data_IF_428893882200
#
_entry.id   IF_428893882200
#
_cell.length_a   1.000
_cell.length_b   1.000
_cell.length_c   1.000
_cell.angle_alpha   90.00
_cell.angle_beta   90.00
_cell.angle_gamma   90.00
#
_symmetry.space_group_name_H-M   'P 1'
#
loop_
_entity.id
_entity.type
_entity.pdbx_description
1 polymer ?
#
# COMPACT_ATOMS: atom_id res chain seq x y z
N UNK A 1 -3.24 15.09 -17.26
CA UNK A 1 -3.15 14.57 -15.74
C UNK A 1 -1.60 14.61 -15.68
N UNK A 2 -0.91 15.17 -14.40
CA UNK A 2 0.44 14.96 -14.66
C UNK A 2 1.12 13.64 -14.38
N UNK A 3 1.91 13.38 -15.62
CA UNK A 3 2.67 11.91 -15.78
C UNK A 3 3.69 11.83 -15.05
N UNK A 4 3.67 10.75 -13.75
CA UNK A 4 5.00 10.06 -12.77
C UNK A 4 6.34 9.78 -14.09
N UNK A 5 7.19 9.91 -13.68
CA UNK A 5 8.66 9.49 -13.73
C UNK A 5 8.66 7.91 -13.44
N UNK A 6 8.93 7.05 -14.42
CA UNK A 6 9.65 5.66 -14.16
C UNK A 6 10.12 5.23 -13.21
N UNK A 7 10.35 4.62 -12.59
CA UNK A 7 8.81 3.51 -12.58
C UNK A 7 7.63 3.16 -11.37
N UNK A 8 7.35 4.94 -10.88
CA UNK A 8 6.41 5.33 -10.51
C UNK A 8 5.01 5.08 -12.05
N UNK A 9 4.16 4.29 -11.50
CA UNK A 9 2.77 4.25 -12.16
C UNK A 9 2.17 5.48 -12.04
N UNK A 10 1.37 5.37 -13.61
CA UNK A 10 0.19 6.54 -13.65
C UNK A 10 -0.69 6.63 -12.58
N UNK A 11 -1.23 5.10 -12.08
CA UNK A 11 -2.32 5.29 -11.04
C UNK A 11 -1.88 5.67 -9.84
N UNK A 12 -0.66 5.05 -9.24
CA UNK A 12 0.11 5.26 -8.18
C UNK A 12 0.37 6.65 -7.86
N UNK A 13 1.02 6.77 -8.65
CA UNK A 13 1.36 8.74 -8.80
C UNK A 13 -0.28 9.51 -8.70
N UNK A 14 -1.23 9.18 -9.18
CA UNK A 14 -2.50 9.66 -9.42
C UNK A 14 -3.07 9.83 -7.74
N UNK A 15 -2.36 8.51 -7.16
CA UNK A 15 -3.41 8.43 -5.63
C UNK A 15 -2.37 9.13 -5.00
N UNK A 16 -1.38 9.31 -4.69
CA UNK A 16 -0.58 9.78 -4.29
C UNK A 16 -0.49 11.32 -4.50
N UNK A 17 -1.02 11.88 -5.74
CA UNK A 17 -1.06 13.40 -6.18
C UNK A 17 -2.60 13.81 -4.93
N UNK A 18 -3.38 12.79 -5.27
CA UNK A 18 -5.02 12.84 -4.47
C UNK A 18 -4.91 12.60 -2.83
N UNK A 19 -3.56 12.13 -2.28
CA UNK A 19 -3.42 12.06 -0.92
C UNK A 19 -2.52 12.36 0.02
N UNK A 20 -1.14 12.32 -0.64
CA UNK A 20 -0.14 13.49 -0.37
C UNK A 20 -0.24 14.87 -0.01
N UNK A 21 -0.03 15.29 0.89
CA UNK A 21 0.46 16.78 1.46
C UNK A 21 1.86 16.91 1.87
N UNK A 22 2.22 18.13 2.37
CA UNK A 22 3.12 18.70 3.13
C UNK A 22 3.31 17.86 4.71
N UNK A 23 2.42 17.32 5.38
CA UNK A 23 1.92 17.16 6.70
C UNK A 23 1.84 15.45 6.36
N UNK A 24 2.09 14.74 5.61
CA UNK A 24 1.79 13.39 5.09
C UNK A 24 3.04 12.60 4.70
N UNK A 25 4.19 12.88 5.57
CA UNK A 25 5.27 12.18 4.98
C UNK A 25 5.39 10.51 4.25
N UNK A 26 6.26 10.49 3.23
CA UNK A 26 6.39 9.86 2.16
C UNK A 26 7.21 8.86 2.55
N UNK A 27 7.19 7.41 2.50
CA UNK A 27 8.28 7.14 1.99
C UNK A 27 8.09 5.87 0.75
N UNK A 28 9.31 5.54 0.23
CA UNK A 28 9.72 5.26 -1.52
C UNK A 28 10.20 3.87 -1.13
N UNK A 29 9.79 3.27 -1.72
CA UNK A 29 10.68 1.67 -1.59
C UNK A 29 12.12 1.88 -2.79
N UNK A 30 13.01 1.07 -2.32
CA UNK A 30 14.72 1.43 -2.77
C UNK A 30 14.49 1.80 -4.23
N UNK A 31 13.25 1.36 -5.26
CA UNK A 31 13.58 1.27 -6.58
C UNK A 31 13.12 2.79 -7.11
N UNK A 32 12.23 2.76 -6.22
CA UNK A 32 11.76 4.15 -6.10
C UNK A 32 12.39 5.76 -5.48
N UNK A 33 12.96 4.91 -4.49
CA UNK A 33 13.84 6.16 -3.91
C UNK A 33 15.22 6.55 -4.06
N UNK A 34 15.77 5.45 -5.28
CA UNK A 34 17.39 5.69 -6.04
C UNK A 34 16.56 7.04 -7.19
N UNK A 35 15.73 7.34 -7.67
CA UNK A 35 15.56 8.25 -9.29
C UNK A 35 15.07 9.52 -8.14
N UNK A 36 15.85 10.19 -8.75
CA UNK A 36 15.89 11.70 -8.21
C UNK A 36 14.54 12.58 -9.04
N UNK A 37 14.41 11.82 -10.23
CA UNK A 37 13.34 12.82 -11.02
C UNK A 37 12.05 12.22 -9.91
N UNK A 38 11.23 10.89 -9.60
CA UNK A 38 10.86 10.68 -8.88
C UNK A 38 10.55 11.47 -7.51
N UNK A 39 11.29 11.97 -6.55
CA UNK A 39 11.52 12.22 -5.21
C UNK A 39 11.01 14.21 -5.57
N UNK A 40 11.71 14.46 -7.20
CA UNK A 40 11.53 16.05 -7.50
C UNK A 40 10.39 16.16 -8.12
N UNK A 41 9.31 15.28 -8.34
CA UNK A 41 8.07 14.81 -9.35
C UNK A 41 6.95 15.29 -7.85
N UNK A 42 7.72 13.98 -6.93
CA UNK A 42 6.64 14.02 -5.88
C UNK A 42 6.58 14.93 -5.08
N UNK A 43 7.44 15.52 -4.26
CA UNK A 43 8.00 16.94 -4.12
C UNK A 43 7.19 18.16 -4.48
N UNK A 44 7.20 18.23 -5.54
CA UNK A 44 6.26 19.56 -6.83
C UNK A 44 5.63 18.89 -7.03
N UNK A 45 4.92 18.20 -6.89
CA UNK A 45 3.24 18.38 -6.73
C UNK A 45 2.70 17.83 -5.85
N UNK A 46 3.02 17.18 -4.44
CA UNK A 46 2.43 17.26 -3.32
C UNK A 46 3.25 17.69 -2.33
N UNK A 47 4.11 18.37 -2.56
CA UNK A 47 4.58 19.10 -1.25
C UNK A 47 5.02 18.06 -0.14
N UNK A 48 4.99 17.14 -0.25
CA UNK A 48 5.25 16.19 0.83
C UNK A 48 6.70 15.46 1.28
N UNK A 49 6.95 15.85 2.52
CA UNK A 49 8.62 15.29 3.17
C UNK A 49 8.23 13.87 3.05
N UNK A 50 10.28 13.64 2.50
CA UNK A 50 10.67 12.40 2.57
C UNK A 50 10.63 11.39 3.90
N UNK A 51 9.90 10.65 4.33
CA UNK A 51 10.05 10.18 5.66
C UNK A 51 11.67 8.86 5.58
N UNK A 52 12.43 9.42 6.49
CA UNK A 52 13.22 8.37 6.75
C UNK A 52 13.41 7.50 6.83
N UNK A 53 12.88 6.38 7.64
CA UNK A 53 12.52 4.90 7.68
C UNK A 53 10.93 4.56 7.57
N UNK A 54 10.66 3.87 6.67
CA UNK A 54 9.34 3.41 6.79
C UNK A 54 8.17 3.18 8.61
N UNK A 55 9.23 3.57 8.90
CA UNK A 55 7.68 3.61 10.53
C UNK A 55 7.76 5.12 10.64
N UNK A 56 8.33 5.81 10.04
CA UNK A 56 7.90 7.47 10.01
C UNK A 56 6.76 7.97 9.27
N UNK A 57 6.35 6.66 8.07
CA UNK A 57 5.93 7.61 7.36
C UNK A 57 4.20 7.44 6.87
N UNK A 58 3.27 8.07 6.53
CA UNK A 58 1.78 7.96 6.30
C UNK A 58 1.65 7.46 5.24
N UNK A 59 2.06 7.64 4.49
CA UNK A 59 1.99 6.64 3.33
C UNK A 59 3.47 5.74 2.63
N UNK A 60 3.57 5.01 1.97
CA UNK A 60 4.68 4.24 1.47
C UNK A 60 4.10 4.13 0.11
N UNK A 61 4.61 4.41 -0.87
CA UNK A 61 4.65 4.66 -2.43
C UNK A 61 5.71 2.78 -2.76
N UNK A 62 4.91 1.61 -3.08
CA UNK A 62 5.88 0.28 -3.38
C UNK A 62 5.71 0.24 -4.68
N UNK A 63 7.17 -0.03 -5.34
CA UNK A 63 7.07 -0.28 -7.19
C UNK A 63 7.29 -1.99 -7.44
N UNK A 64 7.60 -2.63 -5.95
CA UNK A 64 8.44 -3.99 -6.04
C UNK A 64 7.26 -4.51 -4.87
N UNK A 65 6.31 -4.86 -4.88
CA UNK A 65 5.97 -5.86 -3.51
C UNK A 65 6.34 -6.74 -3.24
N UNK A 66 7.05 -7.74 -3.95
CA UNK A 66 7.20 -9.00 -3.68
C UNK A 66 8.71 -8.88 -3.31
N UNK A 67 9.23 -7.49 -3.19
CA UNK A 67 10.34 -7.29 -2.51
C UNK A 67 10.11 -6.45 -1.10
N UNK A 68 9.23 -6.22 -0.94
CA UNK A 68 8.98 -5.36 0.31
C UNK A 68 9.13 -5.87 1.68
N UNK A 69 9.85 -5.13 2.47
CA UNK A 69 9.84 -5.45 4.06
C UNK A 69 8.13 -6.02 4.71
N UNK A 70 8.21 -6.51 6.03
CA UNK A 70 7.03 -7.67 6.67
C UNK A 70 6.05 -6.26 6.95
N UNK A 71 5.46 -6.09 7.18
CA UNK A 71 4.06 -5.46 6.95
C UNK A 71 4.21 -4.58 8.96
N UNK A 72 4.99 -5.35 9.47
CA UNK A 72 5.33 -4.61 10.68
C UNK A 72 6.46 -3.55 10.68
N UNK A 73 6.91 -3.62 10.18
CA UNK A 73 8.44 -2.17 9.65
C UNK A 73 7.63 -0.96 8.84
N UNK A 74 6.36 -0.92 9.47
CA UNK A 74 5.80 0.03 8.55
C UNK A 74 4.90 1.03 10.26
N UNK A 75 4.57 2.15 10.44
CA UNK A 75 3.66 2.72 11.46
C UNK A 75 2.36 2.03 11.71
N UNK A 76 2.36 1.51 12.76
CA UNK A 76 0.96 0.66 12.91
C UNK A 76 -0.55 1.42 13.34
N UNK A 77 0.23 2.57 13.45
CA UNK A 77 -0.18 3.78 14.35
C UNK A 77 -0.52 3.23 15.90
N UNK A 78 -1.35 3.97 17.04
CA UNK A 78 -1.39 4.27 18.29
C UNK A 78 -2.47 3.63 18.43
N UNK A 79 -2.77 3.16 19.86
CA UNK A 79 -4.52 2.29 20.34
C UNK A 79 -5.76 3.94 20.48
N UNK A 80 -4.90 5.22 20.31
CA UNK A 80 -5.58 6.38 20.56
C UNK A 80 -5.42 6.64 19.29
N UNK A 81 -4.42 6.54 18.10
CA UNK A 81 -4.16 7.62 16.81
C UNK A 81 -4.46 6.32 16.06
N UNK A 82 -5.24 5.21 15.84
CA UNK A 82 -4.81 4.37 14.74
C UNK A 82 -4.98 4.56 13.40
N UNK A 83 -5.35 5.53 12.90
CA UNK A 83 -5.61 6.98 11.87
C UNK A 83 -4.50 7.09 11.40
N UNK A 84 -3.25 6.80 12.01
CA UNK A 84 -2.16 7.33 11.94
C UNK A 84 -1.02 6.18 11.27
N UNK A 85 -1.35 5.15 11.39
CA UNK A 85 -0.74 4.30 10.62
C UNK A 85 -1.07 4.13 9.03
N UNK A 86 0.41 3.53 8.78
CA UNK A 86 1.02 3.74 6.89
C UNK A 86 0.03 3.35 6.32
N UNK A 87 -0.37 3.83 5.29
CA UNK A 87 -1.63 3.48 4.27
C UNK A 87 0.10 2.83 3.07
N UNK A 88 -0.29 1.49 2.62
CA UNK A 88 1.07 1.27 1.69
C UNK A 88 -0.13 1.51 0.17
N UNK A 89 0.86 1.62 -0.65
CA UNK A 89 0.31 1.87 -1.94
C UNK A 89 0.82 0.88 -2.56
N UNK A 90 0.55 -0.38 -3.27
CA UNK A 90 1.75 -1.34 -3.69
C UNK A 90 1.01 -1.60 -5.10
N UNK A 91 2.10 -1.22 -6.39
CA UNK A 91 1.86 -1.55 -7.70
C UNK A 91 2.14 -3.03 -7.97
N UNK A 92 1.09 -3.65 -8.27
CA UNK A 92 0.54 -4.95 -9.07
C UNK A 92 0.26 -4.59 -9.95
N UNK A 93 0.92 -5.63 -11.08
CA UNK A 93 0.92 -5.97 -12.62
C UNK A 93 -0.71 -6.12 -12.95
N UNK A 94 -1.80 -6.71 -12.19
CA UNK A 94 -3.05 -7.22 -11.96
C UNK A 94 -3.50 -7.46 -10.88
N UNK A 95 -5.30 -7.60 -10.99
CA UNK A 95 -5.83 -8.07 -9.40
C UNK A 95 -6.43 -9.24 -9.95
N UNK A 96 -6.22 -10.59 -10.93
CA UNK A 96 -6.45 -11.55 -11.29
C UNK A 96 -5.56 -12.93 -11.46
N UNK A 97 -4.09 -12.66 -11.44
CA UNK A 97 -3.27 -13.36 -12.16
C UNK A 97 -2.79 -13.88 -10.98
N UNK A 98 -2.41 -13.83 -9.60
CA UNK A 98 -1.64 -13.94 -8.46
C UNK A 98 -2.38 -15.27 -7.66
N UNK A 99 -1.96 -15.63 -6.37
CA UNK A 99 -3.08 -16.30 -5.73
C UNK A 99 -3.89 -16.19 -5.24
N UNK A 100 -5.61 -16.59 -5.71
CA UNK A 100 -6.53 -16.24 -5.30
C UNK A 100 -6.83 -15.71 -3.80
N UNK A 101 -7.05 -14.47 -3.38
CA UNK A 101 -7.34 -14.12 -1.82
C UNK A 101 -9.12 -14.34 -1.69
N UNK A 102 -9.49 -14.96 -0.89
CA UNK A 102 -10.92 -14.73 -0.20
C UNK A 102 -11.21 -13.83 0.59
N UNK A 103 -11.47 -12.42 0.62
CA UNK A 103 -12.02 -11.38 1.17
C UNK A 103 -13.37 -11.32 1.81
N UNK A 104 -13.37 -11.09 3.40
CA UNK A 104 -14.52 -10.42 3.94
C UNK A 104 -14.50 -9.70 4.98
N UNK A 105 -16.01 -9.41 5.62
CA UNK A 105 -15.42 -8.05 6.69
C UNK A 105 -16.56 -6.99 6.04
N UNK A 106 -16.19 -5.67 6.96
CA UNK A 106 -16.54 -4.60 6.41
C UNK A 106 -17.08 -4.10 5.44
N UNK A 107 -17.99 -3.75 4.60
CA UNK A 107 -18.09 -3.02 3.43
C UNK A 107 -18.20 -4.37 2.27
N UNK A 108 -18.10 -5.51 2.66
CA UNK A 108 -18.39 -6.72 2.01
C UNK A 108 -19.71 -7.79 2.24
N UNK A 109 -20.66 -7.86 1.33
CA UNK A 109 -21.98 -8.35 1.97
C UNK A 109 -21.59 -9.65 2.48
N UNK A 110 -21.16 -10.57 1.37
CA UNK A 110 -20.97 -12.12 1.53
C UNK A 110 -19.31 -12.63 1.61
N UNK A 111 -18.88 -12.42 0.41
CA UNK A 111 -17.80 -12.39 -0.11
C UNK A 111 -16.96 -11.78 -1.22
N UNK A 112 -15.57 -11.64 -1.43
CA UNK A 112 -15.11 -11.40 -2.64
C UNK A 112 -13.58 -11.91 -3.09
N UNK A 113 -13.38 -11.92 -4.12
CA UNK A 113 -11.81 -12.69 -4.81
C UNK A 113 -11.30 -11.64 -5.27
N UNK A 114 -10.04 -11.36 -5.14
CA UNK A 114 -9.24 -11.29 -5.55
C UNK A 114 -8.03 -11.98 -5.94
N UNK A 115 -7.06 -11.68 -6.89
CA UNK A 115 -5.64 -12.45 -7.08
C UNK A 115 -4.71 -11.17 -7.91
N UNK A 116 -4.17 -10.75 -6.64
CA UNK A 116 -2.97 -9.75 -6.89
C UNK A 116 -1.78 -10.58 -7.45
N UNK A 117 -0.85 -9.98 -8.43
CA UNK A 117 0.17 -10.34 -8.83
C UNK A 117 1.54 -10.16 -8.14
N UNK A 118 2.51 -10.18 -7.77
CA UNK A 118 3.77 -9.76 -7.48
C UNK A 118 3.55 -9.74 -5.85
N UNK A 119 2.51 -10.09 -5.33
CA UNK A 119 2.60 -9.93 -3.49
C UNK A 119 3.77 -10.35 -3.08
N UNK A 120 4.23 -9.58 -1.76
CA UNK A 120 4.88 -10.39 -0.57
C UNK A 120 4.55 -11.54 -0.27
N UNK A 121 5.75 -12.56 -0.33
CA UNK A 121 5.75 -14.08 0.27
C UNK A 121 4.97 -13.56 1.84
N UNK A 122 4.25 -14.81 2.26
CA UNK A 122 3.77 -14.79 3.45
C UNK A 122 2.77 -13.83 3.41
N UNK A 123 1.91 -13.10 2.78
CA UNK A 123 1.28 -11.76 2.79
C UNK A 123 0.00 -12.04 3.69
N UNK A 124 -0.54 -13.35 3.15
CA UNK A 124 -1.59 -13.76 3.86
C UNK A 124 -1.39 -13.71 5.43
N UNK A 125 0.04 -14.53 6.15
CA UNK A 125 0.46 -14.73 7.36
C UNK A 125 0.92 -13.54 8.24
N UNK A 126 0.88 -12.53 7.65
CA UNK A 126 1.34 -10.99 7.81
C UNK A 126 0.15 -10.00 7.68
N UNK A 127 -0.88 -10.65 7.07
CA UNK A 127 -1.55 -9.93 6.96
C UNK A 127 -3.10 -10.35 8.39
N UNK A 128 -3.05 -11.80 8.46
CA UNK A 128 -3.84 -12.08 9.90
C UNK A 128 -2.92 -11.59 11.25
N UNK A 129 -1.73 -11.20 11.49
CA UNK A 129 -0.82 -10.24 12.54
C UNK A 129 -1.46 -8.89 12.34
N UNK A 130 -1.84 -8.31 10.74
CA UNK A 130 -1.76 -7.19 10.90
C UNK A 130 -4.00 -6.72 11.76
N UNK A 131 -4.85 -7.57 11.22
CA UNK A 131 -5.55 -7.94 11.95
C UNK A 131 -5.93 -8.35 13.77
N UNK A 132 -4.87 -8.53 13.76
CA UNK A 132 -5.01 -9.00 15.34
C UNK A 132 -4.66 -8.05 16.13
N UNK A 133 -4.17 -6.28 15.56
CA UNK A 133 -3.70 -5.32 16.43
C UNK A 133 -4.29 -4.64 16.39
N UNK A 134 -5.71 -4.53 15.65
CA UNK A 134 -6.90 -3.60 15.57
C UNK A 134 -7.53 -3.30 16.93
N UNK A 135 -7.61 -2.05 16.98
CA UNK A 135 -7.81 -0.74 15.96
C UNK A 135 -6.41 -0.66 14.60
N UNK A 136 -5.46 -0.87 15.63
CA UNK A 136 -4.17 -0.70 15.23
C UNK A 136 -3.88 -1.47 13.35
N UNK A 137 -3.11 -1.34 12.79
CA UNK A 137 -2.32 -1.80 12.02
C UNK A 137 -2.19 -0.95 10.31
N UNK A 138 -1.73 -1.68 9.14
CA UNK A 138 -1.27 -0.60 8.11
C UNK A 138 -2.93 -1.05 7.10
N UNK A 139 -3.39 -0.25 6.12
CA UNK A 139 -4.24 -0.20 4.91
C UNK A 139 -3.22 -0.26 3.93
N UNK A 140 -3.40 -0.75 2.69
CA UNK A 140 -3.71 -1.22 1.66
C UNK A 140 -4.24 -1.06 -0.09
N UNK A 141 -3.49 0.10 -0.69
CA UNK A 141 -4.33 0.06 -1.58
C UNK A 141 -3.48 -0.34 -2.58
N UNK A 142 -4.01 -1.83 -3.46
CA UNK A 142 -3.28 -2.04 -4.49
C UNK A 142 -3.72 -1.26 -6.03
N UNK A 143 -2.46 -1.01 -6.56
CA UNK A 143 -2.97 0.15 -8.09
C UNK A 143 -2.29 -0.58 -9.15
N UNK A 144 -2.98 -0.80 -10.36
CA UNK A 144 -2.50 -1.89 -11.20
C UNK A 144 -2.93 -0.19 -12.51
N UNK A 145 -2.21 -0.80 -13.92
CA UNK A 145 -2.54 -0.04 -14.74
C UNK A 145 -4.23 -0.05 -15.22
N UNK A 146 -4.98 -0.23 -14.72
CA UNK A 146 -6.73 -0.54 -15.23
C UNK A 146 -7.63 -0.25 -13.96
N UNK A 147 -7.03 0.10 -12.31
CA UNK A 147 -7.77 0.44 -11.67
C UNK A 147 -6.81 0.36 -10.13
N UNK A 148 -8.28 0.25 -9.19
CA UNK A 148 -7.08 0.11 -7.56
C UNK A 148 -8.31 -0.39 -6.89
N UNK A 149 -7.69 -1.53 -6.30
CA UNK A 149 -8.83 -2.15 -5.21
C UNK A 149 -8.02 -1.84 -3.45
N UNK A 150 -8.65 -1.71 -2.35
CA UNK A 150 -8.43 -1.31 -1.47
C UNK A 150 -8.28 -2.79 -0.06
N UNK A 151 -7.16 -2.34 0.41
CA UNK A 151 -7.84 -3.65 1.67
C UNK A 151 -7.44 -2.45 3.13
N UNK A 152 -8.95 -2.43 3.83
CA UNK A 152 -8.91 -1.90 4.95
C UNK A 152 -8.60 -2.80 5.81
N UNK A 153 -7.80 -2.55 7.36
CA UNK A 153 -7.09 -3.32 7.88
C UNK A 153 -7.95 -4.32 8.67
N UNK A 154 -9.18 -4.27 8.66
CA UNK A 154 -10.48 -4.86 8.77
C UNK A 154 -10.68 -6.14 8.04
N UNK A 155 -10.30 -5.87 6.87
CA UNK A 155 -10.63 -7.32 5.60
C UNK A 155 -10.03 -8.35 6.58
N UNK A 156 -10.58 -9.13 6.26
CA UNK A 156 -10.35 -10.86 6.99
C UNK A 156 -10.11 -11.53 5.39
N UNK A 157 -8.64 -12.06 5.49
CA UNK A 157 -8.39 -12.41 3.94
C UNK A 157 -8.20 -14.34 4.42
N UNK A 158 -8.64 -14.72 3.54
CA UNK A 158 -8.31 -16.52 3.69
C UNK A 158 -7.41 -16.87 2.31
N UNK A 159 -6.66 -17.33 2.26
CA UNK A 159 -6.36 -18.86 0.94
C UNK A 159 -7.62 -19.66 0.31
N UNK A 160 -7.90 -19.25 -0.59
CA UNK A 160 -8.71 -20.22 -1.25
C UNK A 160 -7.99 -21.85 -1.35
N UNK A 161 -8.23 -22.86 -0.86
CA UNK A 161 -7.88 -24.02 -0.68
C UNK A 161 -7.88 -24.56 -2.30
N UNK A 162 -7.17 -25.11 -3.20
CA UNK A 162 -7.58 -25.73 -4.34
C UNK A 162 -8.40 -27.15 -4.73
#
# INVERSE_FOLDING_TARGET
>A
FARPPVPLSATAGAIALALCDNDTPLWLDPALQASTAIRSWLGFHTGAPLANTPADAHFALIAAPAEMMALDGFSQGTQDYPDRSTTLILQVSDLVSGTPLLLEGPGIETSATIAPAQMPRHFVEQWKQNIKRFPRGVDIILATSGGIACLPRTTRIKTMEA
#
